data_IF_270394485640
#
_entry.id   IF_270394485640
#
_cell.length_a   1.000
_cell.length_b   1.000
_cell.length_c   1.000
_cell.angle_alpha   90.00
_cell.angle_beta   90.00
_cell.angle_gamma   90.00
#
_symmetry.space_group_name_H-M   'P 1'
#
loop_
_entity.id
_entity.type
_entity.pdbx_description
1 polymer ?
#
# COMPACT_ATOMS: atom_id res chain seq x y z
N UNK A 1 1.40 8.15 -9.53
CA UNK A 1 2.80 7.99 -8.88
C UNK A 1 3.63 9.23 -8.81
N UNK A 2 4.03 8.58 -7.10
CA UNK A 2 4.75 8.89 -6.80
C UNK A 2 6.87 9.39 -7.57
N UNK A 3 6.53 10.93 -8.08
CA UNK A 3 7.53 10.86 -9.04
C UNK A 3 9.21 11.28 -8.69
N UNK A 4 9.25 11.79 -7.31
CA UNK A 4 10.26 12.43 -6.59
C UNK A 4 10.11 12.06 -5.29
N UNK A 5 11.07 12.12 -4.40
CA UNK A 5 11.01 11.88 -2.77
C UNK A 5 11.77 13.27 -1.86
N UNK A 6 11.03 14.58 -2.60
CA UNK A 6 10.79 15.64 -1.90
C UNK A 6 10.21 15.84 -0.67
N UNK A 7 8.81 15.33 -0.46
CA UNK A 7 8.21 14.78 0.53
C UNK A 7 8.38 13.59 1.01
N UNK A 8 9.22 13.01 1.27
CA UNK A 8 10.06 12.11 2.11
C UNK A 8 10.31 12.52 3.76
N UNK A 9 10.88 13.73 3.48
CA UNK A 9 11.07 14.78 4.74
C UNK A 9 10.33 14.91 5.51
N UNK A 10 8.95 15.58 5.14
CA UNK A 10 7.46 15.51 6.19
C UNK A 10 6.94 14.27 6.37
N UNK A 11 7.06 13.29 5.43
CA UNK A 11 6.94 11.81 5.90
C UNK A 11 7.28 11.60 6.95
N UNK A 12 8.60 11.40 6.81
CA UNK A 12 9.19 10.26 8.21
C UNK A 12 9.41 11.71 9.23
N UNK A 13 9.20 12.72 9.23
CA UNK A 13 8.79 13.64 10.78
C UNK A 13 7.24 12.82 11.18
N UNK A 14 6.50 13.22 10.03
CA UNK A 14 4.72 12.88 10.40
C UNK A 14 4.69 11.52 11.38
N UNK A 15 5.77 10.51 10.99
CA UNK A 15 5.46 9.05 11.23
C UNK A 15 6.20 8.84 12.36
N UNK A 16 7.38 9.79 12.92
CA UNK A 16 8.24 10.19 14.19
C UNK A 16 7.38 10.53 15.46
N UNK A 17 6.62 11.17 15.17
CA UNK A 17 6.06 12.08 16.17
C UNK A 17 4.75 11.05 16.36
N UNK A 18 4.12 10.18 15.20
CA UNK A 18 2.76 9.12 15.44
C UNK A 18 2.19 7.79 16.23
N UNK A 19 1.78 7.82 16.72
CA UNK A 19 1.54 6.38 18.00
C UNK A 19 1.52 5.65 17.05
N UNK A 20 0.70 5.39 15.54
CA UNK A 20 0.46 4.64 14.49
C UNK A 20 1.03 5.13 13.18
N UNK A 21 0.89 4.55 12.06
CA UNK A 21 1.55 5.28 10.66
C UNK A 21 0.75 4.18 10.29
N UNK A 22 -0.47 5.19 9.19
CA UNK A 22 -1.02 4.84 8.40
C UNK A 22 -0.26 4.81 6.42
N UNK A 23 -0.08 3.85 5.66
CA UNK A 23 0.32 4.70 4.45
C UNK A 23 -0.81 3.72 3.31
N UNK A 24 -1.07 4.97 3.08
CA UNK A 24 -1.84 4.60 1.29
C UNK A 24 -1.41 4.68 0.55
N UNK A 25 -1.16 3.54 -0.16
CA UNK A 25 -0.36 3.40 -1.55
C UNK A 25 -1.18 2.75 -2.55
N UNK A 26 -0.98 2.60 -3.51
CA UNK A 26 -1.14 1.59 -4.79
C UNK A 26 -0.90 2.20 -6.26
N UNK A 27 -2.02 2.03 -6.83
CA UNK A 27 -2.63 1.99 -7.99
C UNK A 27 -3.81 3.16 -8.37
N UNK A 28 -3.79 3.34 -9.93
CA UNK A 28 -5.05 4.52 -10.19
C UNK A 28 -4.79 4.15 -11.73
N UNK A 29 -6.32 5.03 -12.25
CA UNK A 29 -6.60 4.30 -14.20
C UNK A 29 -5.36 4.95 -14.84
N UNK A 30 -4.18 5.96 -14.22
CA UNK A 30 -3.65 5.79 -15.07
C UNK A 30 -2.07 4.72 -15.05
N UNK A 31 -2.53 3.43 -14.31
CA UNK A 31 -1.83 2.72 -14.55
C UNK A 31 -2.23 1.14 -14.79
N UNK A 32 -3.37 1.20 -14.68
CA UNK A 32 -4.51 0.18 -14.83
C UNK A 32 -5.50 0.41 -14.99
N UNK A 33 -6.05 0.29 -16.39
CA UNK A 33 -7.50 0.99 -17.23
C UNK A 33 -7.66 -0.20 -18.60
N UNK A 34 -9.28 0.29 -19.03
CA UNK A 34 -9.28 -0.61 -19.98
C UNK A 34 -8.31 0.08 -20.85
N UNK A 35 -8.23 -1.22 -22.35
CA UNK A 35 -6.91 -0.42 -23.01
C UNK A 35 -5.59 0.02 -22.80
N UNK A 36 -5.44 -0.19 -21.17
CA UNK A 36 -3.60 -0.05 -20.52
C UNK A 36 -3.66 -0.89 -19.85
N UNK A 37 -2.85 -2.11 -20.21
CA UNK A 37 -2.16 -3.20 -19.91
C UNK A 37 -0.90 -2.33 -18.73
N UNK A 38 -0.61 -3.43 -17.56
CA UNK A 38 0.57 -2.89 -16.71
C UNK A 38 1.35 -4.18 -17.13
N UNK A 39 2.55 -3.23 -17.41
CA UNK A 39 4.30 -3.70 -17.68
C UNK A 39 4.84 -4.24 -16.69
N UNK A 40 4.52 -3.77 -15.43
CA UNK A 40 4.85 -4.58 -13.99
C UNK A 40 4.16 -4.40 -13.32
N UNK A 41 4.71 -5.71 -11.97
CA UNK A 41 3.25 -5.77 -11.09
C UNK A 41 3.93 -5.11 -9.97
N UNK A 42 5.13 -4.39 -9.90
CA UNK A 42 5.64 -3.09 -8.59
C UNK A 42 4.70 -1.78 -8.31
N UNK A 43 4.78 -1.76 -7.54
CA UNK A 43 4.37 0.01 -6.74
C UNK A 43 5.16 0.94 -7.80
N UNK A 44 4.48 1.65 -8.80
CA UNK A 44 4.98 2.67 -9.36
C UNK A 44 5.64 3.85 -8.59
N UNK A 45 6.72 4.28 -9.13
CA UNK A 45 7.45 5.53 -9.13
C UNK A 45 8.47 5.09 -7.13
N UNK A 46 8.59 5.76 -6.61
CA UNK A 46 9.43 5.64 -5.49
C UNK A 46 8.56 5.15 -4.39
N UNK A 47 7.26 4.91 -4.43
CA UNK A 47 6.16 4.43 -3.09
C UNK A 47 6.87 3.13 -1.82
N UNK A 48 7.53 2.58 -2.72
CA UNK A 48 8.26 1.23 -1.97
C UNK A 48 9.45 1.52 -1.44
N UNK A 49 10.08 2.79 -1.83
CA UNK A 49 11.05 3.56 -1.37
C UNK A 49 10.61 4.23 -0.20
N UNK A 50 9.51 5.24 -0.36
CA UNK A 50 8.86 5.61 1.11
C UNK A 50 8.38 4.80 1.60
N UNK A 51 7.76 3.84 1.91
CA UNK A 51 7.78 2.58 2.61
C UNK A 51 8.10 1.79 3.46
N UNK A 52 9.54 1.34 2.90
CA UNK A 52 10.49 1.31 3.61
C UNK A 52 11.37 2.43 4.56
N UNK A 53 11.68 3.82 4.33
CA UNK A 53 11.73 4.82 4.84
C UNK A 53 10.89 5.17 5.70
N UNK A 54 9.89 4.87 5.36
CA UNK A 54 8.15 5.62 6.67
C UNK A 54 8.50 4.40 8.01
N UNK A 55 8.64 3.03 7.10
CA UNK A 55 8.67 2.03 8.03
C UNK A 55 9.86 2.01 9.01
N UNK A 56 10.54 2.70 8.82
CA UNK A 56 12.18 2.75 9.54
C UNK A 56 12.22 3.90 10.36
N UNK A 57 11.64 4.92 10.36
CA UNK A 57 11.20 6.36 11.28
C UNK A 57 9.87 6.14 12.04
N UNK A 58 8.99 5.04 11.27
CA UNK A 58 8.18 4.97 12.87
C UNK A 58 8.65 4.73 13.71
N UNK A 59 7.89 5.22 15.09
CA UNK A 59 7.69 5.02 16.21
C UNK A 59 6.96 4.28 17.14
N UNK A 60 5.74 3.60 15.89
CA UNK A 60 4.75 2.97 15.96
C UNK A 60 4.62 1.90 15.77
N UNK A 61 3.23 1.21 15.34
CA UNK A 61 3.28 0.05 14.34
C UNK A 61 2.94 0.86 13.15
N UNK A 62 3.94 0.27 11.62
CA UNK A 62 3.08 0.71 10.36
C UNK A 62 2.38 -0.11 9.53
N UNK A 63 1.13 0.31 8.98
CA UNK A 63 0.08 -0.43 8.84
C UNK A 63 -0.17 0.08 6.90
N UNK A 64 0.14 -1.45 5.77
CA UNK A 64 -0.29 -0.64 4.57
C UNK A 64 -1.51 -1.01 3.59
N UNK A 65 -1.95 -0.50 3.54
CA UNK A 65 -3.36 0.16 2.46
C UNK A 65 -2.83 0.48 1.40
N UNK A 66 -3.00 -1.07 0.56
CA UNK A 66 -3.04 -1.30 -1.11
C UNK A 66 -4.43 -1.01 -1.41
N UNK A 67 -4.41 0.09 -2.61
CA UNK A 67 -5.51 0.38 -3.30
C UNK A 67 -4.77 0.23 -4.59
N UNK A 68 -5.63 -0.80 -5.35
CA UNK A 68 -5.50 -0.83 -6.54
C UNK A 68 -6.22 -2.20 -6.96
N UNK A 69 -6.85 -2.09 -8.42
CA UNK A 69 -7.54 -3.58 -8.49
C UNK A 69 -6.49 -4.67 -9.35
N UNK A 70 -5.91 -4.50 -9.42
CA UNK A 70 -4.44 -5.79 -9.60
C UNK A 70 -3.98 -6.24 -8.55
N UNK A 71 -3.20 -7.52 -8.37
CA UNK A 71 -2.55 -7.41 -7.01
C UNK A 71 -1.16 -6.81 -7.63
N UNK A 72 -0.08 -6.28 -6.90
CA UNK A 72 1.20 -5.99 -6.75
C UNK A 72 2.06 -6.82 -5.70
N UNK A 73 2.98 -6.89 -6.19
CA UNK A 73 4.48 -7.67 -5.73
C UNK A 73 4.83 -6.57 -4.09
N UNK A 74 4.18 -7.03 -3.35
CA UNK A 74 4.36 -7.09 -1.81
C UNK A 74 5.70 -7.53 -1.28
N UNK A 75 6.17 -8.03 -1.87
CA UNK A 75 7.63 -8.95 -0.99
C UNK A 75 8.12 -8.22 0.06
N UNK A 76 8.83 -6.95 -0.63
CA UNK A 76 9.47 -6.26 0.17
C UNK A 76 8.66 -5.32 1.71
N UNK A 77 6.80 -5.57 1.61
CA UNK A 77 6.38 -5.20 2.98
C UNK A 77 6.07 -6.55 3.64
N UNK A 78 5.98 -7.87 3.06
CA UNK A 78 5.34 -9.03 3.73
C UNK A 78 6.64 -9.13 4.47
N UNK A 79 7.90 -9.26 3.87
CA UNK A 79 8.89 -9.29 4.56
C UNK A 79 9.36 -8.73 5.65
N UNK A 80 9.15 -7.23 5.73
CA UNK A 80 9.20 -6.34 6.53
C UNK A 80 9.37 -6.78 7.95
N UNK A 81 9.91 -6.83 8.90
CA UNK A 81 8.70 -7.22 10.51
C UNK A 81 8.43 -5.47 11.21
N UNK A 82 8.94 -4.20 10.40
CA UNK A 82 8.07 -3.22 10.77
C UNK A 82 6.83 -2.85 10.28
N UNK A 83 6.33 -3.49 9.22
CA UNK A 83 4.82 -3.61 8.61
C UNK A 83 4.03 -4.66 9.66
N UNK A 84 3.10 -3.54 10.57
CA UNK A 84 1.99 -4.66 11.42
C UNK A 84 1.35 -5.26 10.51
N UNK A 85 0.45 -4.40 9.51
CA UNK A 85 0.05 -4.99 8.70
C UNK A 85 -0.50 -4.76 7.39
N UNK A 86 -0.96 -5.41 6.56
CA UNK A 86 -1.06 -5.02 4.89
C UNK A 86 -2.80 -5.29 4.99
N UNK A 87 -3.45 -3.85 4.32
CA UNK A 87 -4.86 -3.86 4.15
C UNK A 87 -4.95 -4.19 2.59
N UNK A 88 -5.78 -4.76 1.96
CA UNK A 88 -6.20 -4.61 0.30
C UNK A 88 -7.34 -4.45 0.53
N UNK A 89 -7.95 -2.72 0.30
CA UNK A 89 -8.93 -1.88 -0.16
C UNK A 89 -9.41 -1.88 -1.47
N UNK A 90 -8.59 -2.83 -2.79
CA UNK A 90 -9.33 -2.45 -3.70
C UNK A 90 -9.97 -0.77 -4.41
N UNK A 91 -10.71 -0.71 -5.34
CA UNK A 91 -11.25 0.85 -4.88
C UNK A 91 -12.59 1.10 -4.67
N UNK A 92 -12.72 1.24 -3.10
CA UNK A 92 -13.43 1.04 -2.17
C UNK A 92 -14.97 1.89 -2.52
N UNK A 93 -14.75 2.82 -3.59
CA UNK A 93 -15.95 3.38 -3.83
C UNK A 93 -16.13 4.80 -2.59
N UNK A 94 -17.37 5.17 -2.62
CA UNK A 94 -17.56 6.65 -2.10
C UNK A 94 -17.23 6.32 -0.44
N UNK A 95 -17.80 5.65 -0.34
CA UNK A 95 -17.81 5.43 1.21
C UNK A 95 -15.93 5.15 2.00
N UNK A 96 -15.58 4.39 1.07
CA UNK A 96 -14.62 4.00 0.94
C UNK A 96 -13.17 4.27 2.30
N UNK A 97 -13.28 5.64 2.39
CA UNK A 97 -12.86 5.95 3.41
C UNK A 97 -12.69 5.89 4.81
N UNK A 98 -14.26 5.92 4.85
CA UNK A 98 -15.07 5.62 6.05
C UNK A 98 -14.83 3.99 6.60
N UNK A 99 -14.98 3.03 5.43
CA UNK A 99 -14.94 1.89 5.53
C UNK A 99 -13.68 1.31 6.05
N UNK A 100 -12.33 1.74 5.46
CA UNK A 100 -11.30 1.45 5.69
C UNK A 100 -10.74 1.54 7.18
N UNK A 101 -10.98 2.93 7.28
CA UNK A 101 -11.11 3.18 8.94
C UNK A 101 -12.22 2.55 9.89
N UNK A 102 -13.06 1.89 9.84
CA UNK A 102 -14.15 1.00 10.66
C UNK A 102 -13.18 -0.16 10.69
N UNK A 103 -12.66 -0.39 9.87
CA UNK A 103 -11.49 -1.73 9.93
C UNK A 103 -10.23 -1.66 10.84
N UNK A 104 -9.29 -0.77 10.62
CA UNK A 104 -8.51 -0.14 11.06
C UNK A 104 -8.85 0.32 12.20
N UNK A 105 -10.00 0.45 12.97
CA UNK A 105 -10.33 0.69 13.99
C UNK A 105 -11.13 -0.42 14.96
N UNK A 106 -11.29 -1.52 14.15
CA UNK A 106 -11.82 -2.42 14.98
C UNK A 106 -13.59 -2.52 15.08
N UNK A 107 -13.90 -1.44 14.36
CA UNK A 107 -15.54 -0.96 14.35
C UNK A 107 -16.60 -2.03 13.77
N UNK A 108 -15.24 -2.95 12.50
CA UNK A 108 -15.71 -3.75 11.95
C UNK A 108 -14.49 -4.92 11.31
N UNK A 109 -15.31 -6.06 11.58
CA UNK A 109 -13.44 -7.34 11.81
C UNK A 109 -13.88 -7.53 9.81
N UNK A 110 -12.52 -7.84 9.40
CA UNK A 110 -12.07 -8.13 7.85
C UNK A 110 -12.45 -9.45 7.32
N UNK A 111 -13.69 -9.43 6.52
CA UNK A 111 -14.10 -10.96 6.69
C UNK A 111 -13.49 -11.36 4.44
N UNK A 112 -12.98 -9.99 4.34
CA UNK A 112 -12.70 -10.21 2.99
C UNK A 112 -11.66 -11.76 2.51
N UNK A 113 -11.62 -12.06 1.03
CA UNK A 113 -10.73 -12.96 0.52
C UNK A 113 -10.25 -12.55 -0.70
N UNK A 114 -9.21 -13.14 -1.16
CA UNK A 114 -8.06 -12.11 -2.36
C UNK A 114 -9.31 -13.58 -3.30
N UNK A 115 -9.88 -12.32 -4.94
CA UNK A 115 -10.45 -13.41 -5.66
C UNK A 115 -9.32 -13.73 -6.48
N UNK A 116 -7.60 -13.24 -6.84
CA UNK A 116 -6.95 -13.56 -7.38
C UNK A 116 -5.82 -13.90 -6.69
N UNK A 117 -4.71 -14.15 -7.30
CA UNK A 117 -2.99 -14.18 -6.79
C UNK A 117 -2.52 -13.55 -6.34
N UNK A 118 -1.85 -13.11 -5.88
CA UNK A 118 -0.53 -12.25 -5.53
C UNK A 118 0.53 -12.82 -6.47
N UNK A 119 0.75 -12.72 -7.24
CA UNK A 119 2.38 -13.15 -7.89
C UNK A 119 3.64 -12.28 -7.48
N UNK A 120 4.41 -12.44 -7.43
CA UNK A 120 5.85 -11.71 -7.56
C UNK A 120 6.25 -11.00 -8.75
N UNK A 121 6.87 -10.28 -8.77
CA UNK A 121 7.30 -9.17 -10.05
C UNK A 121 7.63 -10.30 -11.16
N UNK A 122 8.60 -11.25 -10.57
CA UNK A 122 9.35 -12.18 -11.14
C UNK A 122 8.60 -13.23 -12.26
N UNK A 123 7.16 -13.14 -11.58
CA UNK A 123 6.29 -13.87 -12.45
C UNK A 123 6.67 -13.08 -14.15
N UNK A 124 6.38 -12.25 -14.69
CA UNK A 124 7.04 -11.50 -15.93
C UNK A 124 8.15 -12.11 -16.33
N UNK A 125 8.55 -12.62 -15.74
CA UNK A 125 10.13 -13.05 -16.44
C UNK A 125 10.20 -14.12 -17.44
N UNK A 126 8.98 -14.97 -17.28
CA UNK A 126 8.71 -16.02 -18.00
C UNK A 126 8.39 -16.16 -19.44
#
# INVERSE_FOLDING_TARGET
>A
ACKDDKQFGPALDAARHADATVLVIGLDQSIEAETVDRTALLLPGHQQDLVSKVAAASKGPTILVLMSGGPVDITFAKNDPRIAGILWAGYPGQAGGAAIADILFGTANPGGKLPVTWYPQEYLKN
#
